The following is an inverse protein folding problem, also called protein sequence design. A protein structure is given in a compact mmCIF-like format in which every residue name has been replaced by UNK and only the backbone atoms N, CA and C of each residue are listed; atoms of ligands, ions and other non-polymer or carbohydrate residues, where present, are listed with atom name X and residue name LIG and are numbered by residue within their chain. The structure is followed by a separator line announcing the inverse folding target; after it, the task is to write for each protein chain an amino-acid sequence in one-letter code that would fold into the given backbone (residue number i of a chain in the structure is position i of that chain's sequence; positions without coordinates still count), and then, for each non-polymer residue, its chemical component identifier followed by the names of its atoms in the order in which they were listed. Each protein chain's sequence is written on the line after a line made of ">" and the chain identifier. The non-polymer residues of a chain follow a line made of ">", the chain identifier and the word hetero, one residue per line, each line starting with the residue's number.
data_IF_373942394332
#
_entry.id   IF_373942394332
#
_cell.length_a   1.000
_cell.length_b   1.000
_cell.length_c   1.000
_cell.angle_alpha   90.00
_cell.angle_beta   90.00
_cell.angle_gamma   90.00
#
_symmetry.space_group_name_H-M   'P 1'
#
loop_
_entity.id
_entity.type
_entity.pdbx_description
1 polymer ?
#
# COMPACT_ATOMS: atom_id res chain seq x y z
N UNK A 1 -7.04 4.31 9.28
CA UNK A 1 -8.74 4.51 10.40
C UNK A 1 -9.31 5.49 8.78
N UNK A 2 -9.12 6.52 8.66
CA UNK A 2 -10.13 7.70 7.81
C UNK A 2 -10.16 7.08 6.47
N UNK A 3 -9.74 6.38 5.47
CA UNK A 3 -9.68 6.21 4.43
C UNK A 3 -10.44 4.98 4.26
N UNK A 4 -10.05 3.60 5.24
CA UNK A 4 -10.86 2.50 5.35
C UNK A 4 -12.29 3.02 5.90
N UNK A 5 -12.19 3.90 6.79
CA UNK A 5 -13.79 4.22 6.96
C UNK A 5 -14.71 4.90 6.06
N UNK A 6 -14.26 5.69 5.28
CA UNK A 6 -14.91 5.44 3.71
C UNK A 6 -15.08 4.38 2.52
N UNK A 7 -14.29 3.62 2.79
CA UNK A 7 -13.93 2.46 2.08
C UNK A 7 -15.24 1.80 2.34
N UNK A 8 -15.21 1.11 3.64
CA UNK A 8 -16.43 0.34 4.31
C UNK A 8 -17.65 1.02 4.23
N UNK A 9 -18.46 1.91 4.11
CA UNK A 9 -19.03 2.92 4.13
C UNK A 9 -19.37 3.21 2.16
N UNK A 10 -18.99 2.28 1.16
CA UNK A 10 -18.79 2.54 0.17
C UNK A 10 -18.73 4.02 -0.64
N UNK A 11 -18.05 4.68 0.17
CA UNK A 11 -17.91 6.26 -0.30
C UNK A 11 -16.67 6.65 -1.26
N UNK A 12 -16.34 7.07 -2.39
CA UNK A 12 -15.47 7.23 -3.11
C UNK A 12 -14.71 7.99 -2.41
N UNK A 13 -13.05 7.50 -2.52
CA UNK A 13 -11.93 8.47 -2.33
C UNK A 13 -11.31 9.66 -3.23
N UNK A 14 -11.25 11.20 -2.33
CA UNK A 14 -10.81 11.59 -3.53
C UNK A 14 -9.53 11.84 -3.80
N UNK A 15 -10.29 12.33 -5.28
CA UNK A 15 -8.68 12.16 -5.95
C UNK A 15 -7.24 12.79 -5.35
N UNK A 16 -6.25 11.84 -6.04
CA UNK A 16 -5.30 12.83 -5.59
C UNK A 16 -4.91 14.16 -6.21
N UNK A 17 -3.95 15.29 -5.47
CA UNK A 17 -3.96 16.47 -5.80
C UNK A 17 -2.14 16.61 -5.56
N UNK A 18 -1.52 17.40 -6.54
CA UNK A 18 -0.43 17.61 -6.28
C UNK A 18 -0.23 18.98 -4.66
N UNK A 19 0.63 18.82 -4.10
CA UNK A 19 0.91 19.75 -3.16
C UNK A 19 0.85 21.34 -4.05
N UNK A 20 1.69 21.75 -5.38
CA UNK A 20 2.01 22.47 -5.91
C UNK A 20 0.11 23.27 -6.75
N UNK A 21 -0.50 22.19 -6.66
CA UNK A 21 -2.28 22.60 -6.55
C UNK A 21 -2.86 23.29 -5.82
N UNK A 22 -2.38 22.63 -4.71
CA UNK A 22 -2.60 23.15 -3.10
C UNK A 22 -2.38 24.42 -2.70
N UNK A 23 -0.98 24.42 -2.57
CA UNK A 23 -0.52 25.81 -2.07
C UNK A 23 -0.99 26.97 -3.57
N UNK A 24 -1.56 26.52 -4.61
CA UNK A 24 -2.12 27.56 -5.84
C UNK A 24 -3.48 27.98 -4.75
N UNK A 25 -4.47 27.44 -4.06
CA UNK A 25 -5.42 27.88 -3.82
C UNK A 25 -5.54 28.75 -2.47
N UNK A 26 -4.67 28.84 -1.84
CA UNK A 26 -3.99 30.13 -1.13
C UNK A 26 -4.67 29.81 0.09
N UNK A 27 -5.10 28.52 0.58
CA UNK A 27 -5.69 28.11 1.54
C UNK A 27 -4.87 27.67 3.03
N UNK A 28 -3.45 27.61 2.65
CA UNK A 28 -2.70 27.63 3.27
C UNK A 28 -1.57 28.71 3.84
N UNK A 29 -1.48 28.89 4.77
CA UNK A 29 -0.61 29.97 5.56
C UNK A 29 0.31 30.22 5.72
N UNK A 30 1.48 30.10 4.83
CA UNK A 30 2.59 29.67 5.25
C UNK A 30 3.53 31.24 6.07
N UNK A 31 3.23 32.06 6.13
CA UNK A 31 3.55 33.14 6.80
C UNK A 31 2.96 33.23 7.83
N UNK A 32 1.82 32.28 8.28
CA UNK A 32 1.44 32.02 9.81
C UNK A 32 2.36 30.80 10.36
N UNK A 33 3.24 30.27 9.36
CA UNK A 33 3.84 28.78 9.58
C UNK A 33 2.62 27.82 9.65
N UNK A 34 1.78 27.77 8.77
CA UNK A 34 1.31 26.53 8.18
C UNK A 34 2.36 25.88 7.20
N UNK A 35 1.66 24.35 6.73
CA UNK A 35 2.96 23.75 6.09
C UNK A 35 1.78 22.42 5.57
N UNK A 36 2.42 22.24 3.98
CA UNK A 36 1.20 21.46 3.47
C UNK A 36 2.76 19.83 3.57
N UNK A 37 1.98 18.76 3.62
CA UNK A 37 2.34 17.55 3.39
C UNK A 37 2.04 16.51 3.15
N UNK A 38 3.03 16.21 2.17
CA UNK A 38 2.26 14.42 1.42
C UNK A 38 1.93 13.44 2.06
N UNK A 39 1.06 12.27 1.95
CA UNK A 39 1.24 11.41 2.31
C UNK A 39 0.64 10.36 1.80
N UNK A 40 1.15 9.28 1.81
CA UNK A 40 0.92 7.98 0.70
C UNK A 40 -0.16 7.40 1.60
N UNK A 41 -1.08 7.35 0.74
CA UNK A 41 -2.48 6.41 1.43
C UNK A 41 -2.41 5.09 1.11
N UNK A 42 -1.75 4.63 2.01
CA UNK A 42 -2.03 2.67 1.75
C UNK A 42 -3.09 2.04 2.20
N UNK A 43 -3.64 1.23 1.18
CA UNK A 43 -4.69 0.72 1.08
C UNK A 43 -4.61 -0.67 0.70
N UNK A 44 -4.88 -1.00 2.30
CA UNK A 44 -4.30 -2.85 1.81
C UNK A 44 -5.71 -3.27 1.20
N UNK A 45 -5.89 -3.30 0.11
CA UNK A 45 -6.87 -4.35 -0.81
C UNK A 45 -6.37 -5.74 -0.44
N UNK A 46 -8.31 -6.08 -0.22
CA UNK A 46 -8.57 -6.87 -0.23
C UNK A 46 -8.64 -7.73 1.13
N UNK A 47 -9.70 -8.26 1.53
CA UNK A 47 -10.00 -9.73 2.52
C UNK A 47 -8.51 -11.17 1.69
N UNK A 48 -8.01 -11.68 3.05
CA UNK A 48 -7.40 -12.66 2.26
C UNK A 48 -7.86 -13.79 1.49
N UNK A 49 -7.96 -13.94 0.10
CA UNK A 49 -8.49 -14.91 -0.51
C UNK A 49 -7.44 -16.35 -0.49
N UNK A 50 -7.62 -17.22 -0.40
CA UNK A 50 -6.85 -18.55 -0.02
C UNK A 50 -7.32 -19.09 -1.87
N UNK A 51 -5.86 -19.72 -1.88
CA UNK A 51 -5.44 -20.01 -3.36
C UNK A 51 -4.34 -21.35 -3.03
N UNK A 52 -4.53 -22.71 -4.07
CA UNK A 52 -3.54 -23.96 -3.86
C UNK A 52 -2.62 -23.63 -5.19
N UNK A 53 -1.38 -23.74 -4.69
CA UNK A 53 -0.03 -23.00 -5.46
C UNK A 53 0.96 -24.30 -5.91
N UNK A 54 1.14 -25.11 -6.79
CA UNK A 54 2.39 -25.79 -6.52
C UNK A 54 3.27 -25.31 -7.25
N UNK A 55 4.39 -25.59 -6.43
CA UNK A 55 5.86 -24.84 -6.58
C UNK A 55 7.18 -26.19 -6.96
N UNK A 56 8.18 -26.00 -7.00
CA UNK A 56 9.23 -26.42 -6.59
C UNK A 56 9.50 -26.59 -4.82
N UNK A 57 9.83 -28.18 -4.15
CA UNK A 57 9.91 -27.97 -3.15
C UNK A 57 11.16 -27.25 -2.52
N UNK A 58 12.69 -27.08 -3.31
CA UNK A 58 13.36 -26.66 -3.10
C UNK A 58 12.86 -24.65 -2.99
N UNK A 59 12.43 -24.09 -3.98
CA UNK A 59 12.17 -22.84 -4.29
C UNK A 59 10.80 -22.57 -2.82
N UNK A 60 10.19 -23.71 -2.49
CA UNK A 60 9.23 -23.39 -1.15
C UNK A 60 10.08 -23.22 -0.13
N UNK A 61 11.20 -24.14 0.21
CA UNK A 61 12.09 -24.04 1.38
C UNK A 61 12.61 -22.52 1.41
N UNK A 62 13.43 -22.34 -0.07
CA UNK A 62 13.77 -21.29 -0.03
C UNK A 62 13.07 -19.69 0.64
N UNK A 63 12.20 -19.97 0.22
CA UNK A 63 10.58 -18.82 0.54
C UNK A 63 11.13 -19.06 2.31
N UNK A 64 10.38 -20.02 2.44
CA UNK A 64 9.82 -20.32 4.26
C UNK A 64 11.09 -19.63 4.95
N UNK A 65 12.45 -19.87 4.55
CA UNK A 65 13.79 -19.24 5.01
C UNK A 65 14.19 -18.02 5.41
N UNK A 66 13.90 -17.45 4.00
CA UNK A 66 13.80 -15.52 3.75
C UNK A 66 12.43 -14.76 4.84
N UNK A 67 11.16 -15.49 4.23
CA UNK A 67 9.95 -14.94 5.29
C UNK A 67 10.22 -14.99 6.26
N UNK A 68 10.82 -16.05 6.67
CA UNK A 68 11.23 -15.99 8.51
C UNK A 68 12.31 -15.60 9.02
N UNK A 69 13.82 -15.28 8.18
CA UNK A 69 14.32 -14.15 8.30
C UNK A 69 13.94 -13.11 8.64
N UNK A 70 12.95 -12.43 7.58
CA UNK A 70 12.13 -10.95 7.75
C UNK A 70 11.30 -10.53 8.74
N UNK A 71 10.76 -11.62 9.10
CA UNK A 71 9.97 -12.00 10.20
C UNK A 71 7.90 -11.85 9.48
N UNK A 72 8.55 -12.18 8.35
CA UNK A 72 7.28 -12.45 7.38
C UNK A 72 6.33 -13.68 7.65
N UNK A 73 4.86 -13.79 7.31
CA UNK A 73 4.47 -14.95 7.13
C UNK A 73 5.24 -15.69 5.30
N UNK A 74 5.09 -16.97 5.13
CA UNK A 74 5.07 -17.46 3.59
C UNK A 74 3.69 -16.39 3.01
N UNK A 75 2.98 -16.40 3.22
CA UNK A 75 1.64 -15.88 2.60
C UNK A 75 1.97 -13.92 2.15
N UNK A 76 2.28 -13.44 3.53
CA UNK A 76 2.76 -12.16 3.56
C UNK A 76 4.15 -11.74 2.57
N UNK A 77 5.20 -12.89 2.57
CA UNK A 77 6.23 -12.72 1.58
C UNK A 77 5.78 -12.80 0.33
N UNK A 78 5.38 -13.91 -0.40
CA UNK A 78 4.64 -13.78 -1.18
C UNK A 78 3.92 -12.90 -2.15
N UNK A 79 2.74 -12.28 -1.10
CA UNK A 79 1.83 -11.20 -1.76
C UNK A 79 2.84 -10.04 -1.58
N UNK A 80 3.79 -9.72 -1.16
CA UNK A 80 4.45 -8.68 -1.29
C UNK A 80 5.51 -8.56 -2.97
N UNK A 81 6.43 -9.82 -2.67
CA UNK A 81 6.92 -10.05 -3.96
C UNK A 81 5.57 -9.74 -5.31
N UNK A 82 4.61 -10.46 -5.42
CA UNK A 82 3.24 -10.35 -6.30
C UNK A 82 3.42 -8.69 -6.41
N UNK A 83 3.17 -8.20 -5.34
CA UNK A 83 2.71 -6.43 -5.80
C UNK A 83 4.06 -5.46 -6.63
N UNK A 84 5.61 -5.95 -5.61
CA UNK A 84 6.54 -5.26 -6.14
C UNK A 84 6.70 -6.15 -7.53
N UNK A 85 6.08 -6.88 -8.45
CA UNK A 85 6.69 -7.22 -9.42
C UNK A 85 5.45 -6.65 -10.48
N UNK A 86 4.15 -6.47 -10.10
CA UNK A 86 3.25 -6.10 -10.68
C UNK A 86 3.12 -4.41 -10.46
N UNK A 87 3.69 -3.79 -9.95
CA UNK A 87 3.82 -2.20 -9.67
C UNK A 87 4.87 -1.58 -11.16
N UNK A 88 6.16 -2.46 -10.70
CA UNK A 88 6.84 -2.44 -11.51
C UNK A 88 7.06 -2.54 -13.28
N UNK A 89 5.75 -3.09 -13.11
CA UNK A 89 5.35 -3.18 -14.69
C UNK A 89 4.23 -2.04 -15.17
N UNK A 90 3.51 -1.16 -14.14
CA UNK A 90 2.83 -0.30 -14.58
C UNK A 90 3.06 1.31 -14.71
#
# INVERSE_FOLDING_TARGET
>A
EWAEARMAKHLPLPDARTVADLLRLGEIDSSAGESAVMIPVLIDFGRPARANLSLDAGLLAAIDAEASRRGLTRSAFIANAAREKIEGHR
#
